data_IF_820878383148
#
_entry.id   IF_820878383148
#
_cell.length_a   1.000
_cell.length_b   1.000
_cell.length_c   1.000
_cell.angle_alpha   90.00
_cell.angle_beta   90.00
_cell.angle_gamma   90.00
#
_symmetry.space_group_name_H-M   'P 1'
#
loop_
_entity.id
_entity.type
_entity.pdbx_description
1 polymer ?
#
# COMPACT_ATOMS: atom_id res chain seq x y z
N UNK A 1 -6.61 -32.01 33.21
CA UNK A 1 -7.57 -31.41 32.95
C UNK A 1 -7.62 -29.95 33.58
N UNK A 2 -7.06 -29.07 32.80
CA UNK A 2 -8.14 -27.18 33.04
C UNK A 2 -7.52 -26.84 31.88
N UNK A 3 -7.89 -25.81 31.52
CA UNK A 3 -8.32 -25.25 29.96
C UNK A 3 -7.10 -24.20 29.87
N UNK A 4 -6.26 -24.25 28.79
CA UNK A 4 -6.15 -23.31 27.97
C UNK A 4 -6.62 -23.07 26.46
N UNK A 5 -8.05 -23.40 26.44
CA UNK A 5 -9.17 -23.17 25.08
C UNK A 5 -8.69 -22.16 25.33
N UNK A 6 -8.17 -21.25 24.02
CA UNK A 6 -8.67 -20.03 22.99
C UNK A 6 -8.11 -18.65 23.50
N UNK A 7 -7.14 -18.90 23.31
CA UNK A 7 -7.55 -17.45 22.55
C UNK A 7 -6.20 -17.43 21.12
N UNK A 8 -6.65 -17.81 19.65
CA UNK A 8 -6.04 -18.19 18.80
C UNK A 8 -6.10 -16.92 17.63
N UNK A 9 -5.71 -15.94 17.15
CA UNK A 9 -6.04 -15.30 16.66
C UNK A 9 -5.84 -13.46 17.25
N UNK A 10 -4.69 -13.08 18.12
CA UNK A 10 -4.63 -11.96 17.85
C UNK A 10 -3.86 -11.48 16.62
N UNK A 11 -4.92 -11.06 15.84
CA UNK A 11 -5.15 -10.46 14.66
C UNK A 11 -3.47 -9.27 14.65
N UNK A 12 -2.78 -10.35 13.83
CA UNK A 12 -1.47 -9.65 13.44
C UNK A 12 -1.97 -8.50 12.34
N UNK A 13 -2.85 -8.38 11.95
CA UNK A 13 -3.45 -7.35 10.70
C UNK A 13 -3.62 -6.14 11.69
N UNK A 14 -4.28 -5.67 13.08
CA UNK A 14 -4.12 -4.54 13.67
C UNK A 14 -3.21 -4.06 14.29
N UNK A 15 -1.90 -4.54 13.72
CA UNK A 15 -0.56 -3.44 15.03
C UNK A 15 0.18 -3.19 13.65
N UNK A 16 0.05 -2.53 12.25
CA UNK A 16 1.14 -2.23 11.68
C UNK A 16 0.40 -1.36 10.94
N UNK A 17 -0.65 -0.48 11.23
CA UNK A 17 -1.06 0.14 10.06
C UNK A 17 -0.71 1.39 10.38
N UNK A 18 1.12 1.60 10.98
CA UNK A 18 1.75 3.02 10.59
C UNK A 18 2.37 2.94 9.64
N UNK A 19 1.34 4.15 8.72
CA UNK A 19 1.64 4.30 8.06
C UNK A 19 3.02 4.94 7.26
N UNK A 20 3.79 4.86 7.44
CA UNK A 20 5.36 4.98 7.48
C UNK A 20 5.82 4.68 6.21
N UNK A 21 5.06 5.32 5.39
CA UNK A 21 5.25 5.80 3.88
C UNK A 21 4.37 6.54 3.38
N UNK A 22 3.42 6.75 3.54
CA UNK A 22 2.80 8.18 3.08
C UNK A 22 3.44 9.54 3.44
N UNK A 23 4.55 10.14 2.47
CA UNK A 23 5.44 11.50 2.67
C UNK A 23 3.93 12.15 2.53
N UNK A 24 3.47 13.02 2.82
CA UNK A 24 2.69 13.72 2.56
C UNK A 24 3.62 14.97 1.89
N UNK A 25 3.51 15.03 0.51
CA UNK A 25 3.91 16.08 -0.22
C UNK A 25 4.23 17.36 -0.40
N UNK A 26 4.53 18.78 -0.65
CA UNK A 26 4.08 20.18 -0.13
C UNK A 26 3.06 20.18 -1.36
N UNK A 27 2.43 21.20 -1.58
CA UNK A 27 1.61 21.37 -2.76
C UNK A 27 2.29 21.34 -4.18
N UNK A 28 1.38 20.70 -5.23
CA UNK A 28 2.16 21.23 -6.30
C UNK A 28 3.30 19.66 -6.92
N UNK A 29 3.42 18.94 -5.35
CA UNK A 29 4.52 18.00 -5.58
C UNK A 29 4.03 16.28 -5.69
N UNK A 30 4.39 15.54 -5.73
CA UNK A 30 3.88 14.17 -5.74
C UNK A 30 4.77 12.80 -5.77
N UNK A 31 4.04 11.65 -5.32
CA UNK A 31 5.30 10.46 -5.85
C UNK A 31 6.54 10.20 -4.59
N UNK A 32 7.26 8.95 -4.63
CA UNK A 32 7.72 8.41 -3.50
C UNK A 32 8.84 9.05 -2.60
N UNK A 33 9.45 10.19 -3.42
CA UNK A 33 10.31 11.15 -3.01
C UNK A 33 9.74 12.59 -3.47
N UNK A 34 8.48 13.06 -3.66
CA UNK A 34 8.10 14.23 -3.71
C UNK A 34 9.00 15.22 -4.89
N UNK A 35 9.61 14.67 -5.60
CA UNK A 35 10.10 15.12 -6.31
C UNK A 35 9.37 15.34 -8.00
N UNK A 36 8.25 15.04 -8.15
CA UNK A 36 7.13 15.05 -9.67
C UNK A 36 6.66 16.03 -9.54
N UNK A 37 6.38 17.13 -9.89
CA UNK A 37 5.77 18.48 -10.20
C UNK A 37 4.37 18.04 -10.45
N UNK A 38 3.18 18.29 -10.15
CA UNK A 38 2.01 18.36 -10.73
C UNK A 38 1.92 18.72 -12.43
N UNK A 39 1.29 17.87 -12.79
CA UNK A 39 1.19 18.53 -14.44
C UNK A 39 -0.03 18.86 -15.04
N UNK A 40 -0.35 20.06 -15.46
CA UNK A 40 -1.35 20.45 -16.31
C UNK A 40 -2.68 19.35 -16.52
N UNK A 41 -3.45 19.74 -16.15
CA UNK A 41 -4.48 20.41 -15.30
C UNK A 41 -4.23 20.56 -13.81
N UNK A 42 -3.80 19.76 -13.58
CA UNK A 42 -3.51 19.36 -12.13
C UNK A 42 -2.71 20.18 -11.40
N UNK A 43 -3.22 20.36 -9.81
CA UNK A 43 -2.53 21.57 -9.04
C UNK A 43 -2.45 21.09 -7.29
N UNK A 44 -2.04 21.46 -6.49
CA UNK A 44 -2.74 21.30 -5.09
C UNK A 44 -2.39 19.89 -4.55
N UNK A 45 -2.86 19.54 -3.34
CA UNK A 45 -1.96 18.51 -2.98
C UNK A 45 -2.19 17.25 -3.22
N UNK A 46 -1.70 16.18 -3.66
CA UNK A 46 -1.28 15.34 -4.39
C UNK A 46 -1.71 15.34 -5.46
N UNK A 47 -2.07 16.72 -6.74
CA UNK A 47 -2.28 16.94 -7.51
C UNK A 47 -3.64 16.35 -7.74
N UNK A 48 -5.07 16.78 -6.95
CA UNK A 48 -5.96 16.53 -6.80
C UNK A 48 -6.75 16.99 -7.44
N UNK A 49 -6.43 18.49 -7.59
CA UNK A 49 -7.17 19.96 -7.92
C UNK A 49 -6.55 20.11 -9.49
N UNK A 50 -7.68 20.67 -10.22
CA UNK A 50 -7.83 20.89 -11.28
C UNK A 50 -7.91 22.66 -11.94
N UNK A 51 -6.88 23.16 -12.75
CA UNK A 51 -7.21 24.52 -13.13
C UNK A 51 -7.91 24.36 -14.23
N UNK A 52 -8.97 25.72 -13.95
CA UNK A 52 -9.96 26.51 -14.86
C UNK A 52 -9.34 27.42 -15.72
N UNK A 53 -7.96 27.54 -16.32
CA UNK A 53 -7.03 28.43 -16.62
C UNK A 53 -6.19 28.01 -17.67
N UNK A 54 -5.81 28.71 -18.68
CA UNK A 54 -4.63 28.71 -19.58
C UNK A 54 -3.28 27.95 -18.82
N UNK A 55 -2.19 27.12 -19.11
CA UNK A 55 -1.14 26.55 -18.66
C UNK A 55 -0.12 27.15 -17.97
N UNK A 56 -0.16 28.35 -18.55
CA UNK A 56 0.58 29.52 -18.60
C UNK A 56 0.35 30.43 -17.49
N UNK A 57 -0.71 30.22 -16.82
CA UNK A 57 -1.50 30.78 -15.04
C UNK A 57 -1.79 29.37 -14.53
N UNK A 58 -1.49 28.39 -14.86
CA UNK A 58 -1.85 27.52 -14.22
C UNK A 58 -0.51 27.49 -12.67
N UNK A 59 -0.56 27.29 -11.79
CA UNK A 59 0.46 27.31 -10.91
C UNK A 59 0.33 25.85 -10.22
N UNK A 60 1.46 24.74 -10.55
CA UNK A 60 1.12 23.28 -9.82
C UNK A 60 0.98 23.35 -8.02
N UNK A 61 1.06 24.54 -7.19
CA UNK A 61 0.81 24.27 -6.47
C UNK A 61 -0.52 25.44 -5.78
N UNK A 62 -0.91 26.17 -6.61
CA UNK A 62 -2.02 27.16 -5.44
C UNK A 62 -3.41 27.16 -6.87
N UNK A 63 -2.89 26.71 -8.05
CA UNK A 63 -3.58 26.62 -9.47
C UNK A 63 -3.81 28.10 -10.24
N UNK A 64 -4.86 28.30 -10.45
CA UNK A 64 -5.14 29.61 -11.24
C UNK A 64 -4.40 30.96 -10.67
N UNK A 65 -3.58 31.58 -11.56
CA UNK A 65 -3.86 33.48 -10.88
C UNK A 65 -4.92 33.82 -10.91
N UNK A 66 -5.11 35.28 -9.72
CA UNK A 66 -6.24 36.00 -10.49
C UNK A 66 -6.23 36.37 -11.37
N UNK A 67 -7.37 36.76 -11.64
CA UNK A 67 -7.56 37.33 -13.05
C UNK A 67 -7.18 36.65 -14.03
N UNK A 68 -6.92 35.24 -14.19
CA UNK A 68 -6.26 34.80 -15.77
C UNK A 68 -7.31 34.60 -16.31
N UNK A 69 -8.01 34.62 -17.32
CA UNK A 69 -8.46 34.52 -18.63
C UNK A 69 -9.11 32.76 -17.88
N UNK A 70 -10.43 32.85 -17.65
CA UNK A 70 -10.83 31.22 -17.07
C UNK A 70 -11.03 30.66 -18.33
N UNK A 71 -11.01 29.64 -18.72
CA UNK A 71 -11.29 29.05 -19.87
C UNK A 71 -12.75 28.48 -19.55
N UNK A 72 -13.51 28.18 -21.14
CA UNK A 72 -14.80 27.99 -21.39
C UNK A 72 -15.32 26.46 -20.72
N UNK A 73 -16.00 26.51 -20.27
CA UNK A 73 -16.14 24.71 -19.30
C UNK A 73 -15.94 24.06 -21.10
N UNK A 74 -15.55 23.15 -20.79
CA UNK A 74 -15.29 22.15 -22.23
C UNK A 74 -16.29 21.29 -22.35
N UNK A 75 -17.69 21.66 -22.22
CA UNK A 75 -19.17 21.16 -22.44
C UNK A 75 -19.27 21.95 -23.77
N UNK A 76 -18.83 21.05 -24.86
CA UNK A 76 -19.71 21.58 -26.13
C UNK A 76 -21.30 20.69 -26.02
N UNK A 77 -22.49 21.62 -25.83
CA UNK A 77 -23.66 21.67 -26.20
C UNK A 77 -24.00 22.76 -26.07
N UNK A 78 -23.79 23.22 -27.39
CA UNK A 78 -25.21 24.19 -27.46
C UNK A 78 -26.22 23.27 -27.85
N UNK A 79 -27.72 23.83 -26.96
CA UNK A 79 -29.18 22.86 -27.03
C UNK A 79 -28.74 22.51 -25.58
N UNK A 80 -29.54 22.53 -24.47
CA UNK A 80 -30.60 21.85 -24.14
C UNK A 80 -31.11 23.02 -23.30
N UNK A 81 -31.65 23.47 -23.74
CA UNK A 81 -33.64 24.38 -23.23
C UNK A 81 -33.87 24.59 -21.98
N UNK A 82 -34.00 25.71 -21.75
CA UNK A 82 -35.26 26.19 -20.47
C UNK A 82 -36.19 24.80 -20.03
N UNK A 83 -36.23 23.90 -19.57
CA UNK A 83 -36.98 23.06 -18.91
C UNK A 83 -36.77 22.73 -17.23
N UNK A 84 -37.64 22.70 -16.89
CA UNK A 84 -38.13 22.73 -15.51
C UNK A 84 -37.47 21.63 -14.75
N UNK A 85 -36.67 21.98 -13.70
CA UNK A 85 -36.22 21.26 -12.27
C UNK A 85 -37.80 20.54 -12.21
N UNK A 86 -37.58 18.97 -12.36
CA UNK A 86 -37.72 18.32 -11.43
C UNK A 86 -37.35 16.52 -12.43
N UNK A 87 -36.39 15.82 -11.19
CA UNK A 87 -37.05 14.29 -11.06
C UNK A 87 -35.88 13.85 -12.64
N UNK A 88 -34.34 13.85 -12.43
CA UNK A 88 -33.68 12.73 -12.63
C UNK A 88 -32.34 12.77 -11.73
N UNK A 89 -32.19 12.37 -10.46
CA UNK A 89 -30.93 12.12 -10.07
C UNK A 89 -29.74 11.41 -10.73
N UNK A 90 -29.28 11.93 -12.06
CA UNK A 90 -28.61 11.16 -12.38
C UNK A 90 -27.15 11.86 -12.07
N UNK A 91 -25.95 12.03 -11.30
CA UNK A 91 -24.36 12.78 -10.74
C UNK A 91 -23.88 12.94 -12.31
N UNK A 92 -23.68 14.21 -12.60
CA UNK A 92 -23.26 14.29 -13.77
C UNK A 92 -21.33 14.57 -12.94
N UNK A 93 -21.29 12.79 -13.42
CA UNK A 93 -19.76 12.66 -13.04
C UNK A 93 -18.92 13.06 -13.86
N UNK A 94 -18.08 14.13 -13.87
CA UNK A 94 -17.41 14.69 -14.52
C UNK A 94 -16.47 13.18 -15.11
N UNK A 95 -16.37 13.62 -16.51
CA UNK A 95 -15.92 12.05 -17.36
C UNK A 95 -14.43 11.87 -17.10
N UNK A 96 -13.95 11.52 -15.70
CA UNK A 96 -12.96 11.38 -15.57
C UNK A 96 -12.32 10.12 -17.07
N UNK A 97 -11.13 10.24 -17.12
CA UNK A 97 -11.12 9.06 -18.21
C UNK A 97 -10.40 7.68 -17.58
N UNK A 98 -10.79 6.45 -18.64
CA UNK A 98 -10.22 5.15 -18.24
C UNK A 98 -8.69 5.45 -17.65
N UNK A 99 -9.03 4.83 -16.61
CA UNK A 99 -7.70 4.08 -15.90
C UNK A 99 -6.17 3.99 -16.89
N UNK A 100 -5.04 4.33 -16.85
CA UNK A 100 -4.12 4.57 -17.67
C UNK A 100 -3.92 5.53 -19.05
N UNK A 101 -5.25 6.36 -19.20
CA UNK A 101 -5.30 7.25 -20.09
C UNK A 101 -5.82 9.00 -19.95
N UNK A 102 -5.37 10.05 -20.57
CA UNK A 102 -5.00 10.71 -19.85
C UNK A 102 -5.43 12.22 -21.33
N UNK A 103 -5.32 13.00 -21.03
CA UNK A 103 -5.71 14.23 -22.24
C UNK A 103 -7.31 14.34 -22.54
N UNK A 104 -7.59 15.83 -23.04
CA UNK A 104 -8.99 16.55 -23.55
C UNK A 104 -10.11 15.34 -23.87
N UNK A 105 -9.65 14.43 -24.47
CA UNK A 105 -10.23 13.13 -25.61
C UNK A 105 -9.76 11.69 -24.60
N UNK A 106 -9.21 11.76 -23.81
CA UNK A 106 -8.38 10.25 -23.10
C UNK A 106 -7.70 9.61 -23.98
N UNK A 107 -7.31 9.64 -25.24
CA UNK A 107 -7.00 9.09 -26.16
C UNK A 107 -5.10 8.72 -25.96
N UNK A 108 -4.71 9.29 -25.21
CA UNK A 108 -2.84 9.37 -24.68
C UNK A 108 -3.12 8.09 -23.67
N UNK A 109 -2.37 6.79 -23.95
CA UNK A 109 -1.64 6.19 -22.50
C UNK A 109 -0.98 7.19 -21.91
N UNK A 110 -0.85 6.37 -20.64
CA UNK A 110 0.09 7.16 -19.42
C UNK A 110 1.41 7.03 -19.68
N UNK A 111 2.01 7.71 -19.94
CA UNK A 111 3.32 7.82 -20.20
C UNK A 111 4.13 7.36 -18.67
N UNK A 112 5.68 6.81 -18.86
CA UNK A 112 6.62 6.33 -18.61
C UNK A 112 7.45 7.12 -17.60
N UNK A 113 7.58 7.10 -16.37
CA UNK A 113 6.90 5.59 -15.22
C UNK A 113 5.39 5.53 -14.93
N UNK A 114 4.95 6.73 -15.19
CA UNK A 114 3.46 6.97 -14.74
C UNK A 114 2.07 5.63 -15.36
N UNK A 115 1.56 5.31 -14.40
CA UNK A 115 0.27 4.35 -14.72
C UNK A 115 -0.58 4.36 -14.00
N UNK A 116 -1.91 4.15 -13.94
CA UNK A 116 -3.12 4.02 -13.55
C UNK A 116 -4.21 5.34 -13.90
N UNK A 117 -5.17 5.93 -12.65
CA UNK A 117 -5.65 6.69 -12.09
C UNK A 117 -5.24 7.99 -12.63
N UNK A 118 -5.73 8.95 -13.20
CA UNK A 118 -5.20 10.15 -13.84
C UNK A 118 -3.76 10.28 -14.34
N UNK A 119 -2.95 8.74 -14.08
CA UNK A 119 -1.26 8.44 -14.41
C UNK A 119 -0.90 9.39 -13.01
N UNK A 120 -1.09 9.06 -11.66
CA UNK A 120 -0.82 9.28 -10.81
C UNK A 120 -0.04 8.03 -9.79
N UNK A 121 0.01 7.03 -10.67
CA UNK A 121 0.79 6.15 -10.04
C UNK A 121 2.06 5.95 -10.63
N UNK A 122 3.34 5.53 -9.88
CA UNK A 122 4.75 5.11 -10.70
C UNK A 122 5.14 3.49 -10.54
N UNK A 123 5.62 3.39 -11.69
CA UNK A 123 6.37 2.40 -12.31
C UNK A 123 7.43 1.77 -11.43
N UNK A 124 7.80 0.79 -10.62
CA UNK A 124 9.04 0.75 -10.53
C UNK A 124 9.79 -0.54 -11.21
N UNK A 125 9.40 -0.97 -12.61
CA UNK A 125 10.18 -1.72 -13.23
C UNK A 125 10.72 -1.24 -14.39
N UNK A 126 11.83 -1.11 -15.37
CA UNK A 126 12.28 -1.12 -16.89
C UNK A 126 10.81 -0.72 -17.47
N UNK A 127 11.01 0.51 -18.59
CA UNK A 127 9.56 0.98 -19.27
C UNK A 127 9.15 -0.01 -20.15
N UNK A 128 9.64 -1.15 -20.52
CA UNK A 128 9.45 -2.16 -21.29
C UNK A 128 8.25 -3.40 -20.22
N UNK A 129 8.52 -3.02 -19.01
CA UNK A 129 7.57 -3.75 -18.26
C UNK A 129 6.58 -3.16 -17.61
N UNK A 130 6.49 -1.56 -17.63
CA UNK A 130 5.17 -0.44 -17.14
C UNK A 130 4.17 -0.98 -18.23
N UNK A 131 2.96 -1.31 -17.91
CA UNK A 131 1.58 -1.32 -18.39
C UNK A 131 0.78 0.07 -17.93
N UNK A 132 0.59 0.96 -18.72
CA UNK A 132 0.14 2.45 -18.55
C UNK A 132 -1.69 2.13 -17.66
N UNK A 133 -2.09 1.20 -17.98
CA UNK A 133 -3.32 0.64 -16.63
C UNK A 133 -2.69 0.27 -15.37
N UNK A 134 -2.16 -1.20 -15.74
CA UNK A 134 -1.81 -1.69 -14.09
C UNK A 134 -0.42 -1.58 -13.74
N UNK A 135 0.64 -1.17 -14.28
CA UNK A 135 1.50 -0.71 -14.06
C UNK A 135 2.78 -2.01 -14.65
N UNK A 136 3.54 -2.21 -13.06
CA UNK A 136 4.57 -3.65 -13.52
C UNK A 136 3.41 -4.75 -13.57
N UNK A 137 3.68 -5.42 -14.73
CA UNK A 137 3.18 -6.93 -14.88
C UNK A 137 4.24 -7.59 -13.93
N UNK A 138 3.69 -7.90 -12.84
CA UNK A 138 3.93 -8.81 -11.87
C UNK A 138 4.39 -10.78 -12.08
N UNK A 139 5.52 -10.49 -12.61
CA UNK A 139 6.15 -11.74 -12.91
C UNK A 139 7.79 -11.37 -12.29
N UNK A 140 8.44 -10.44 -11.66
CA UNK A 140 9.39 -10.37 -11.18
C UNK A 140 9.60 -8.70 -10.32
N UNK A 141 8.67 -9.03 -9.55
CA UNK A 141 8.45 -7.35 -8.43
C UNK A 141 7.39 -8.18 -7.33
N UNK A 142 7.47 -9.44 -6.79
CA UNK A 142 7.43 -9.88 -5.25
C UNK A 142 8.64 -9.12 -4.70
N UNK A 143 8.74 -8.01 -4.18
CA UNK A 143 10.39 -7.82 -3.51
C UNK A 143 11.06 -9.17 -3.39
N UNK A 144 11.92 -9.03 -4.37
CA UNK A 144 13.10 -9.66 -4.17
C UNK A 144 14.23 -8.93 -3.26
N UNK A 145 13.53 -8.78 -2.01
CA UNK A 145 13.94 -9.02 -0.59
C UNK A 145 13.88 -10.26 -0.48
N UNK A 146 14.91 -11.14 -1.28
CA UNK A 146 15.53 -12.56 -0.87
C UNK A 146 17.19 -11.86 -0.50
N UNK A 147 17.58 -10.86 0.18
CA UNK A 147 18.19 -10.27 1.19
C UNK A 147 17.69 -9.59 1.88
N UNK A 148 16.41 -9.81 2.13
CA UNK A 148 15.96 -9.51 3.71
C UNK A 148 16.09 -10.91 4.49
N UNK A 149 16.82 -10.48 5.55
CA UNK A 149 17.56 -11.36 6.97
C UNK A 149 16.41 -11.50 7.78
N UNK A 150 15.28 -12.54 7.22
CA UNK A 150 14.53 -13.00 8.28
C UNK A 150 15.36 -14.22 9.36
N UNK A 151 16.48 -14.16 9.42
CA UNK A 151 16.96 -14.55 10.81
C UNK A 151 16.99 -14.09 11.92
N UNK A 152 16.43 -14.00 12.56
CA UNK A 152 16.30 -13.74 13.88
C UNK A 152 14.86 -14.62 14.72
N UNK A 153 13.59 -14.69 13.84
CA UNK A 153 12.77 -15.28 14.80
C UNK A 153 12.85 -16.64 14.21
N UNK A 154 13.17 -17.50 13.19
CA UNK A 154 13.13 -19.04 13.31
C UNK A 154 14.89 -19.56 13.97
N UNK A 155 15.52 -18.77 14.11
CA UNK A 155 16.84 -18.73 15.09
C UNK A 155 16.44 -18.90 16.82
N UNK A 156 15.35 -17.69 17.46
CA UNK A 156 14.93 -17.27 19.09
C UNK A 156 13.79 -18.58 18.53
N UNK A 157 12.97 -19.03 17.91
CA UNK A 157 11.84 -20.27 17.90
C UNK A 157 13.00 -21.38 18.58
N UNK A 158 14.11 -22.01 17.61
CA UNK A 158 14.58 -23.03 17.49
C UNK A 158 15.29 -23.27 19.27
N UNK A 159 15.99 -21.93 19.35
CA UNK A 159 16.79 -21.74 20.46
C UNK A 159 16.03 -22.04 22.12
N UNK A 160 14.67 -21.57 21.90
CA UNK A 160 13.96 -21.84 23.23
C UNK A 160 13.58 -23.21 22.96
N UNK A 161 13.01 -23.62 21.77
CA UNK A 161 12.82 -25.09 21.45
C UNK A 161 13.79 -26.11 22.31
N UNK A 162 15.06 -25.83 21.92
CA UNK A 162 16.26 -26.71 22.25
C UNK A 162 16.54 -26.33 24.06
N UNK A 163 16.55 -25.52 24.49
CA UNK A 163 16.60 -25.15 26.11
C UNK A 163 15.58 -25.82 26.63
N UNK A 164 14.37 -25.81 26.02
CA UNK A 164 12.88 -26.80 26.49
C UNK A 164 13.19 -28.21 26.57
N UNK A 165 13.48 -28.87 25.45
CA UNK A 165 13.91 -30.03 25.55
C UNK A 165 15.08 -30.94 26.38
N UNK A 166 16.13 -29.83 26.88
CA UNK A 166 17.68 -29.74 27.55
C UNK A 166 16.94 -30.17 28.61
N UNK A 167 16.17 -29.23 29.35
CA UNK A 167 15.67 -29.27 30.61
C UNK A 167 14.53 -30.16 31.12
N UNK A 168 13.71 -30.96 30.00
CA UNK A 168 13.13 -32.18 30.09
C UNK A 168 14.03 -32.91 30.10
N UNK A 169 14.57 -33.60 29.64
CA UNK A 169 15.72 -34.32 29.43
C UNK A 169 16.46 -34.67 30.88
N UNK A 170 16.70 -33.65 31.55
CA UNK A 170 18.04 -33.25 32.66
C UNK A 170 16.64 -33.73 33.81
N UNK A 171 15.58 -33.45 33.59
CA UNK A 171 14.67 -33.77 35.04
C UNK A 171 14.10 -35.26 34.95
N UNK A 172 13.98 -35.68 33.42
CA UNK A 172 13.92 -37.04 33.25
C UNK A 172 14.94 -37.98 33.69
N UNK A 173 16.11 -37.73 33.51
CA UNK A 173 17.40 -38.49 34.14
C UNK A 173 17.18 -38.25 35.38
N UNK A 174 17.01 -37.03 35.71
CA UNK A 174 17.46 -37.00 37.43
C UNK A 174 16.18 -37.95 38.47
N UNK A 175 14.90 -38.12 37.55
CA UNK A 175 14.02 -38.93 38.65
C UNK A 175 13.92 -40.35 38.22
N UNK A 176 14.74 -40.85 37.07
CA UNK A 176 15.18 -41.84 36.68
C UNK A 176 15.98 -42.66 37.31
N UNK A 177 17.09 -41.83 37.70
CA UNK A 177 18.21 -42.05 38.40
C UNK A 177 17.56 -42.08 39.76
N UNK A 178 16.65 -41.29 40.45
CA UNK A 178 16.28 -41.17 41.84
C UNK A 178 15.38 -42.51 42.03
N UNK A 179 14.50 -42.92 41.15
CA UNK A 179 13.83 -44.36 40.80
C UNK A 179 14.46 -45.50 41.26
N UNK A 180 15.83 -45.33 40.34
CA UNK A 180 17.23 -46.45 40.34
C UNK A 180 17.82 -46.17 41.86
N UNK A 181 17.67 -45.41 42.60
CA UNK A 181 18.31 -45.38 43.97
C UNK A 181 16.86 -46.21 45.36
N UNK A 182 16.06 -45.59 44.36
CA UNK A 182 14.67 -45.95 45.29
C UNK A 182 14.66 -47.42 45.47
N UNK A 183 14.73 -48.28 43.72
CA UNK A 183 14.66 -49.84 43.83
C UNK A 183 15.90 -50.33 44.60
N UNK A 184 17.15 -49.81 45.29
CA UNK A 184 18.54 -50.26 45.56
C UNK A 184 17.89 -50.50 47.20
N UNK A 185 17.44 -49.61 47.75
CA UNK A 185 16.96 -49.49 48.94
C UNK A 185 15.73 -50.49 48.92
N UNK A 186 15.05 -50.92 48.34
CA UNK A 186 13.92 -51.74 48.31
C UNK A 186 14.64 -53.55 48.67
N UNK A 187 16.08 -53.38 47.76
CA UNK A 187 15.95 -55.02 47.49
C UNK A 187 16.87 -55.22 48.32
N UNK A 188 17.93 -54.66 49.60
CA UNK A 188 18.51 -54.84 50.92
C UNK A 188 18.07 -54.91 52.23
N UNK A 189 16.29 -54.74 52.39
CA UNK A 189 15.47 -55.40 53.42
C UNK A 189 14.34 -56.72 52.91
N UNK A 190 14.82 -57.53 52.43
CA UNK A 190 14.33 -58.81 52.46
C UNK A 190 14.72 -60.04 52.57
#
# INVERSE_FOLDING_TARGET
>A
MFMFFFVPVVSCCLLDFQDKHRRECHNGFFGFNCTLQCRYPSYGSACQDECNCKETFCNPMTGCKDGSPTLPPKSTSTIIEKISVTRIMTLKTTAACSVGFFGSSCEKPCRYPSFGLHCQSECICSEEKCDHVVGCNETSTLCNSEEGHKLPALMYSTVVLSVWAILQISIYLYLALHSSSAIQFNISYT
#
